data_IF_854596127742
#
_entry.id   IF_854596127742
#
_cell.length_a   1.000
_cell.length_b   1.000
_cell.length_c   1.000
_cell.angle_alpha   90.00
_cell.angle_beta   90.00
_cell.angle_gamma   90.00
#
_symmetry.space_group_name_H-M   'P 1'
#
loop_
_entity.id
_entity.type
_entity.pdbx_description
1 polymer ?
#
# COMPACT_ATOMS: atom_id res chain seq x y z
N UNK A 1 44.57 13.43 26.54
CA UNK A 1 44.22 12.15 26.22
C UNK A 1 42.72 13.11 25.29
N UNK A 2 43.38 12.52 23.84
CA UNK A 2 42.66 13.36 22.53
C UNK A 2 41.03 13.00 22.50
N UNK A 3 40.65 13.90 22.85
CA UNK A 3 38.83 13.89 22.12
C UNK A 3 38.50 13.28 21.28
N UNK A 4 39.43 13.43 20.13
CA UNK A 4 39.36 12.95 18.63
C UNK A 4 39.42 11.85 18.85
N UNK A 5 40.53 10.69 19.59
CA UNK A 5 39.93 9.56 19.65
C UNK A 5 38.85 8.90 20.07
N UNK A 6 38.60 9.62 21.21
CA UNK A 6 37.03 9.42 21.77
C UNK A 6 36.14 9.43 21.08
N UNK A 7 36.39 10.25 20.22
CA UNK A 7 35.20 10.59 19.16
C UNK A 7 35.06 9.58 18.36
N UNK A 8 36.29 9.00 17.77
CA UNK A 8 35.90 8.20 16.84
C UNK A 8 36.05 6.82 17.46
N UNK A 9 35.63 6.28 18.56
CA UNK A 9 35.20 5.17 18.84
C UNK A 9 33.66 4.95 19.21
N UNK A 10 33.38 6.32 19.47
CA UNK A 10 31.58 6.35 19.66
C UNK A 10 30.74 6.34 18.31
N UNK A 11 31.60 7.00 17.11
CA UNK A 11 30.70 7.17 15.77
C UNK A 11 31.06 5.82 15.72
N UNK A 12 32.37 4.86 15.09
CA UNK A 12 32.40 3.84 14.88
C UNK A 12 31.32 2.49 15.66
N UNK A 13 30.98 3.04 17.15
CA UNK A 13 30.19 2.36 17.76
C UNK A 13 28.62 2.36 17.36
N UNK A 14 28.61 3.61 16.86
CA UNK A 14 26.79 3.84 16.56
C UNK A 14 26.79 3.23 15.50
N UNK A 15 27.36 3.29 13.96
CA UNK A 15 27.83 2.27 13.01
C UNK A 15 27.51 1.21 13.39
N UNK A 16 28.24 0.41 13.58
CA UNK A 16 28.42 -0.92 14.11
C UNK A 16 26.45 -1.67 14.95
N UNK A 17 25.83 -0.60 15.56
CA UNK A 17 24.93 -0.44 16.38
C UNK A 17 23.86 -0.39 15.02
N UNK A 18 23.92 0.47 14.46
CA UNK A 18 23.02 1.08 12.80
C UNK A 18 23.22 -0.21 11.72
N UNK A 19 24.20 -0.68 11.30
CA UNK A 19 24.49 -1.86 10.66
C UNK A 19 23.57 -3.18 11.33
N UNK A 20 24.09 -3.37 12.40
CA UNK A 20 23.39 -4.56 13.05
C UNK A 20 22.20 -4.47 13.02
N UNK A 21 21.60 -2.91 13.45
CA UNK A 21 20.13 -2.96 13.50
C UNK A 21 19.06 -3.18 11.75
N UNK A 22 20.19 -2.92 11.23
CA UNK A 22 19.79 -3.06 9.51
C UNK A 22 19.64 -4.51 9.09
N UNK A 23 20.86 -5.07 9.24
CA UNK A 23 20.94 -6.61 9.31
C UNK A 23 19.42 -7.36 10.12
N UNK A 24 19.46 -7.11 11.25
CA UNK A 24 18.10 -7.46 11.54
C UNK A 24 16.89 -7.21 11.36
N UNK A 25 16.45 -6.18 11.15
CA UNK A 25 15.43 -5.25 10.44
C UNK A 25 15.20 -6.15 9.21
N UNK A 26 16.60 -6.46 8.15
CA UNK A 26 15.86 -7.06 6.91
C UNK A 26 15.65 -8.32 6.81
N UNK A 27 16.12 -9.05 8.07
CA UNK A 27 15.57 -10.65 8.06
C UNK A 27 14.27 -10.61 8.47
N UNK A 28 13.73 -9.32 9.14
CA UNK A 28 12.12 -9.66 9.83
C UNK A 28 11.44 -9.26 8.19
N UNK A 29 11.69 -8.43 7.58
CA UNK A 29 11.17 -7.58 6.78
C UNK A 29 10.45 -8.37 5.68
N UNK A 30 10.96 -9.64 5.03
CA UNK A 30 10.08 -10.32 4.35
C UNK A 30 9.25 -11.19 4.70
N UNK A 31 9.08 -11.44 6.64
CA UNK A 31 8.20 -12.22 6.90
C UNK A 31 7.08 -11.12 7.01
N UNK A 32 7.29 -9.71 7.77
CA UNK A 32 6.66 -9.10 7.30
C UNK A 32 5.72 -8.65 6.65
N UNK A 33 6.46 -8.67 5.36
CA UNK A 33 5.25 -8.63 3.85
C UNK A 33 4.51 -9.56 3.85
N UNK A 34 5.20 -10.84 4.22
CA UNK A 34 4.12 -12.10 4.01
C UNK A 34 2.86 -11.98 5.09
N UNK A 35 2.86 -11.75 6.22
CA UNK A 35 1.97 -10.92 7.42
C UNK A 35 0.71 -10.31 6.45
N UNK A 36 1.63 -9.19 6.32
CA UNK A 36 1.12 -8.21 5.90
C UNK A 36 -0.32 -8.50 4.67
N UNK A 37 0.04 -8.99 3.93
CA UNK A 37 -0.27 -9.82 2.39
C UNK A 37 -1.63 -10.47 3.38
N UNK A 38 -2.12 -11.33 4.29
CA UNK A 38 -3.12 -11.82 4.79
C UNK A 38 -3.63 -10.72 5.33
N UNK A 39 -3.32 -10.10 6.01
CA UNK A 39 -3.69 -9.19 6.62
C UNK A 39 -4.56 -8.30 5.57
N UNK A 40 -3.86 -7.72 4.64
CA UNK A 40 -4.89 -6.96 3.74
C UNK A 40 -5.65 -7.90 2.75
N UNK A 41 -5.69 -8.64 2.19
CA UNK A 41 -6.37 -9.62 2.05
C UNK A 41 -8.12 -10.15 3.08
N UNK A 42 -7.58 -10.18 3.97
CA UNK A 42 -8.51 -10.02 5.49
C UNK A 42 -9.35 -8.54 5.41
N UNK A 43 -8.78 -7.70 5.10
CA UNK A 43 -9.35 -6.55 4.84
C UNK A 43 -10.32 -6.05 3.90
N UNK A 44 -9.95 -6.44 2.79
CA UNK A 44 -10.78 -6.27 1.36
C UNK A 44 -11.94 -7.43 1.22
N UNK A 45 -11.69 -8.41 1.37
CA UNK A 45 -12.59 -9.31 2.15
C UNK A 45 -13.86 -8.84 3.26
N UNK A 46 -13.31 -8.52 4.07
CA UNK A 46 -13.95 -8.28 4.94
C UNK A 46 -14.95 -6.82 4.64
N UNK A 47 -13.99 -5.88 3.92
CA UNK A 47 -14.51 -4.54 2.94
C UNK A 47 -15.61 -4.76 2.02
N UNK A 48 -15.72 -5.89 1.80
CA UNK A 48 -16.55 -6.26 0.35
C UNK A 48 -17.58 -6.86 0.70
N UNK A 49 -17.75 -7.84 1.76
CA UNK A 49 -18.84 -8.35 2.79
C UNK A 49 -19.20 -7.36 2.93
N UNK A 50 -19.33 -6.65 4.17
CA UNK A 50 -19.58 -5.36 4.67
C UNK A 50 -20.54 -4.67 3.62
N UNK A 51 -19.88 -4.47 2.46
CA UNK A 51 -20.45 -3.61 1.38
C UNK A 51 -21.64 -4.02 0.82
N UNK A 52 -22.03 -5.78 0.57
CA UNK A 52 -22.81 -6.38 0.21
C UNK A 52 -24.10 -6.98 1.60
N UNK A 53 -23.36 -6.70 2.18
CA UNK A 53 -24.39 -6.85 3.84
C UNK A 53 -25.50 -5.26 3.85
N UNK A 54 -24.52 -4.19 3.55
CA UNK A 54 -25.60 -2.95 3.45
C UNK A 54 -25.81 -3.29 2.42
N UNK A 55 -25.66 -3.24 0.82
CA UNK A 55 -26.77 -3.33 0.05
C UNK A 55 -28.06 -3.92 0.27
N UNK A 56 -27.90 -5.65 1.06
CA UNK A 56 -28.67 -6.00 1.06
C UNK A 56 -29.75 -5.42 2.26
N UNK A 57 -29.30 -5.00 3.21
CA UNK A 57 -30.08 -4.09 4.30
C UNK A 57 -30.80 -2.93 3.36
N UNK A 58 -30.65 -2.20 2.68
CA UNK A 58 -31.27 -1.33 1.84
C UNK A 58 -32.55 -1.52 1.03
N UNK A 59 -31.80 -2.88 0.13
CA UNK A 59 -32.89 -3.74 -0.35
C UNK A 59 -33.84 -4.04 0.29
N UNK A 60 -33.91 -4.56 1.44
CA UNK A 60 -35.05 -5.25 2.14
C UNK A 60 -35.64 -4.50 3.20
N UNK A 61 -35.31 -3.18 3.14
CA UNK A 61 -35.69 -1.52 3.65
C UNK A 61 -36.44 -1.05 2.85
N UNK A 62 -36.21 -1.02 1.03
CA UNK A 62 -36.84 -0.32 0.15
C UNK A 62 -38.31 -1.11 0.27
N UNK A 63 -38.15 -2.29 0.09
CA UNK A 63 -39.03 -3.74 -0.37
C UNK A 63 -40.25 -3.24 0.60
N UNK A 64 -39.45 -3.09 2.61
CA UNK A 64 -40.93 -3.39 2.97
C UNK A 64 -41.63 -1.90 3.57
N UNK A 65 -41.16 -0.96 3.06
CA UNK A 65 -41.37 0.62 3.38
C UNK A 65 -41.76 1.20 2.19
N UNK A 66 -42.13 1.13 1.48
CA UNK A 66 -41.56 2.22 -0.28
C UNK A 66 -42.90 2.21 -1.26
N UNK A 67 -42.52 3.56 -1.13
CA UNK A 67 -43.66 3.69 -2.51
C UNK A 67 -43.45 3.87 -3.84
N UNK A 68 -44.16 3.63 -4.80
CA UNK A 68 -43.13 3.64 -6.76
C UNK A 68 -42.22 5.01 -6.63
N UNK A 69 -42.13 5.89 -5.98
CA UNK A 69 -40.85 7.03 -6.32
C UNK A 69 -40.12 6.45 -5.70
N UNK A 70 -39.59 5.98 -5.18
CA UNK A 70 -38.25 5.59 -3.95
C UNK A 70 -37.60 4.37 -4.85
N UNK A 71 -38.51 3.44 -5.29
CA UNK A 71 -37.86 2.39 -5.62
C UNK A 71 -37.27 2.28 -6.68
N UNK A 72 -37.46 3.73 -7.82
CA UNK A 72 -35.85 4.11 -8.60
C UNK A 72 -35.00 4.88 -8.45
N UNK A 73 -34.98 5.04 -7.65
CA UNK A 73 -33.89 6.27 -6.78
C UNK A 73 -32.97 5.01 -6.10
N UNK A 74 -33.38 3.91 -5.48
CA UNK A 74 -32.72 2.64 -4.75
C UNK A 74 -32.01 1.98 -5.37
N UNK A 75 -33.22 1.78 -6.76
CA UNK A 75 -32.32 1.13 -7.75
C UNK A 75 -31.23 1.03 -8.62
N UNK A 76 -30.72 2.59 -8.57
CA UNK A 76 -29.68 3.13 -9.31
C UNK A 76 -28.60 2.87 -8.42
N UNK A 77 -28.62 3.05 -7.14
CA UNK A 77 -27.53 2.98 -6.34
C UNK A 77 -27.18 1.55 -5.38
N UNK A 78 -27.57 0.83 -5.44
CA UNK A 78 -27.36 -0.45 -4.98
C UNK A 78 -26.92 -1.53 -6.17
N UNK A 79 -26.80 -1.46 -7.49
CA UNK A 79 -26.36 -1.79 -8.41
C UNK A 79 -24.59 -1.69 -8.16
N UNK A 80 -24.34 -0.41 -8.17
CA UNK A 80 -22.98 -0.02 -7.93
C UNK A 80 -22.24 -0.35 -6.99
N UNK A 81 -23.09 -0.72 -6.10
CA UNK A 81 -22.43 -1.09 -4.55
C UNK A 81 -21.90 -2.49 -4.58
N UNK A 82 -22.83 -3.43 -5.07
CA UNK A 82 -22.66 -4.86 -4.93
C UNK A 82 -21.72 -5.34 -6.18
N UNK A 83 -21.61 -4.30 -7.38
CA UNK A 83 -20.44 -4.69 -8.47
C UNK A 83 -19.30 -4.35 -7.43
N UNK A 84 -19.18 -3.19 -6.75
CA UNK A 84 -17.77 -3.10 -6.45
C UNK A 84 -17.69 -4.10 -4.84
N UNK A 85 -18.54 -4.29 -4.10
CA UNK A 85 -18.71 -5.32 -3.10
C UNK A 85 -17.66 -6.55 -3.76
N UNK A 86 -18.46 -7.13 -4.72
CA UNK A 86 -17.89 -8.43 -5.84
C UNK A 86 -16.48 -8.32 -5.73
N UNK A 87 -16.01 -6.88 -6.01
CA UNK A 87 -15.01 -6.48 -6.89
C UNK A 87 -13.72 -6.69 -5.47
N UNK A 88 -13.89 -6.37 -4.64
CA UNK A 88 -12.99 -6.02 -3.48
C UNK A 88 -12.61 -7.49 -3.46
N UNK A 89 -13.92 -8.57 -2.94
CA UNK A 89 -13.57 -10.19 -2.81
C UNK A 89 -12.57 -10.44 -3.73
N UNK A 90 -13.06 -10.28 -4.94
CA UNK A 90 -12.63 -10.87 -6.26
C UNK A 90 -10.49 -10.78 -5.82
N UNK A 91 -11.17 -9.33 -5.94
CA UNK A 91 -9.54 -8.80 -5.84
C UNK A 91 -8.64 -9.24 -4.47
N UNK A 92 -9.88 -9.44 -3.51
CA UNK A 92 -9.16 -10.12 -2.01
C UNK A 92 -8.27 -11.65 -2.42
N UNK A 93 -9.51 -12.56 -3.03
CA UNK A 93 -8.75 -13.95 -3.27
C UNK A 93 -7.53 -13.76 -4.42
N UNK A 94 -7.81 -12.96 -5.57
CA UNK A 94 -6.65 -12.64 -6.45
C UNK A 94 -5.37 -12.38 -5.72
N UNK A 95 -5.37 -11.49 -4.77
CA UNK A 95 -4.46 -11.12 -4.40
C UNK A 95 -3.62 -12.95 -3.22
N UNK A 96 -4.65 -13.35 -2.50
CA UNK A 96 -4.20 -14.35 -1.83
C UNK A 96 -3.81 -15.92 -2.57
N UNK A 97 -4.66 -15.60 -3.81
CA UNK A 97 -4.04 -16.52 -4.78
C UNK A 97 -2.36 -16.19 -5.99
N UNK A 98 -1.77 -14.97 -5.52
CA UNK A 98 -0.97 -14.60 -6.28
C UNK A 98 -1.12 -13.97 -7.71
N UNK A 99 -2.44 -14.19 -8.18
CA UNK A 99 -2.60 -14.10 -9.93
C UNK A 99 -2.91 -12.89 -9.84
N UNK A 100 -3.67 -12.17 -8.95
CA UNK A 100 -3.76 -10.91 -9.15
C UNK A 100 -2.22 -9.76 -8.74
N UNK A 101 -1.55 -10.47 -8.19
CA UNK A 101 -0.59 -9.69 -7.83
C UNK A 101 0.47 -9.95 -8.70
N UNK A 102 0.43 -10.52 -9.65
CA UNK A 102 1.44 -10.75 -10.76
C UNK A 102 0.80 -10.37 -12.10
N UNK A 103 -0.81 -10.36 -11.88
CA UNK A 103 -1.39 -9.30 -12.58
C UNK A 103 -1.23 -7.92 -12.76
N UNK A 104 -1.11 -6.92 -11.76
CA UNK A 104 -1.01 -5.96 -11.45
C UNK A 104 0.75 -5.43 -11.38
N UNK A 105 1.59 -6.51 -11.11
CA UNK A 105 2.87 -6.42 -11.55
C UNK A 105 3.27 -5.70 -13.18
N UNK A 106 2.44 -7.15 -13.85
CA UNK A 106 2.53 -6.73 -15.51
C UNK A 106 2.07 -5.46 -16.02
N UNK A 107 1.44 -4.99 -15.79
CA UNK A 107 -0.10 -3.65 -16.13
C UNK A 107 0.88 -2.47 -15.66
N UNK A 108 1.78 -2.41 -14.74
CA UNK A 108 2.22 -1.24 -14.25
C UNK A 108 3.71 -0.86 -14.21
N UNK A 109 4.52 -2.43 -14.10
CA UNK A 109 5.37 -2.25 -14.72
C UNK A 109 6.42 -0.98 -15.66
N UNK A 110 5.43 -0.93 -16.56
CA UNK A 110 5.87 0.01 -17.89
C UNK A 110 5.21 1.51 -17.31
N UNK A 111 5.03 1.12 -15.80
CA UNK A 111 4.28 2.76 -15.27
C UNK A 111 5.62 3.04 -15.01
N UNK A 112 6.38 4.94 -15.15
CA UNK A 112 7.31 5.13 -14.21
C UNK A 112 6.76 5.80 -13.04
N UNK A 113 6.48 4.76 -12.15
CA UNK A 113 6.69 4.69 -10.38
C UNK A 113 7.47 4.72 -9.90
N UNK A 114 7.50 4.85 -8.48
CA UNK A 114 8.83 5.38 -7.90
C UNK A 114 9.26 6.94 -7.97
N UNK A 115 9.01 7.74 -8.20
CA UNK A 115 9.45 8.74 -8.37
C UNK A 115 10.64 9.58 -7.25
N UNK A 116 10.49 8.84 -6.26
CA UNK A 116 11.40 8.66 -4.96
C UNK A 116 12.90 8.53 -5.59
N UNK A 117 13.12 7.64 -6.04
CA UNK A 117 14.49 7.60 -6.63
C UNK A 117 15.23 8.66 -7.44
N UNK A 118 14.10 9.18 -8.29
CA UNK A 118 14.52 10.59 -9.31
C UNK A 118 14.56 11.92 -8.59
N UNK A 119 13.93 11.70 -7.29
CA UNK A 119 14.26 12.55 -6.52
C UNK A 119 15.48 12.70 -5.90
N UNK A 120 16.10 11.77 -5.51
CA UNK A 120 17.68 11.15 -5.25
C UNK A 120 18.09 11.43 -6.02
N UNK A 121 18.32 10.88 -7.05
CA UNK A 121 19.15 11.41 -8.71
C UNK A 121 19.57 13.02 -8.49
N UNK A 122 18.53 14.05 -8.35
CA UNK A 122 18.52 15.55 -8.22
C UNK A 122 19.75 15.78 -6.88
N UNK A 123 19.88 14.98 -6.08
CA UNK A 123 21.01 15.43 -5.17
C UNK A 123 22.22 14.82 -5.42
N UNK A 124 22.22 14.69 -6.68
CA UNK A 124 24.07 14.34 -7.40
C UNK A 124 24.49 13.55 -6.54
N UNK A 125 23.46 12.45 -6.21
CA UNK A 125 24.22 11.13 -5.47
C UNK A 125 24.83 10.33 -6.45
N UNK A 126 25.99 9.37 -6.35
CA UNK A 126 26.52 8.61 -7.79
C UNK A 126 25.52 7.21 -7.89
N UNK A 127 24.93 7.51 -9.25
CA UNK A 127 23.94 6.65 -9.93
C UNK A 127 24.52 5.04 -9.51
N UNK A 128 25.54 4.76 -9.58
CA UNK A 128 25.65 3.47 -8.83
C UNK A 128 25.35 2.98 -7.36
N UNK A 129 25.02 3.82 -6.07
CA UNK A 129 24.67 3.82 -5.33
C UNK A 129 22.89 4.46 -5.46
N UNK A 130 22.20 4.57 -6.48
CA UNK A 130 21.07 4.85 -6.55
C UNK A 130 20.54 3.63 -7.29
N UNK A 131 21.32 2.90 -8.27
CA UNK A 131 20.97 1.68 -8.71
C UNK A 131 21.00 0.58 -7.86
N UNK A 132 21.98 0.56 -6.69
CA UNK A 132 22.04 -0.35 -5.52
C UNK A 132 20.72 -0.42 -4.47
N UNK A 133 20.49 1.11 -4.19
CA UNK A 133 18.90 1.04 -3.61
C UNK A 133 17.90 0.76 -4.31
N UNK A 134 17.57 0.75 -5.90
CA UNK A 134 16.82 0.65 -6.37
C UNK A 134 16.39 -0.36 -6.91
N UNK A 135 17.44 -1.27 -7.20
CA UNK A 135 17.42 -3.15 -7.23
C UNK A 135 17.95 -3.80 -6.05
N UNK A 136 17.26 -4.26 -5.10
CA UNK A 136 17.34 -5.29 -4.36
C UNK A 136 18.69 -6.54 -4.77
N UNK A 137 18.56 -6.81 -5.65
CA UNK A 137 19.43 -8.48 -5.84
C UNK A 137 20.98 -7.33 -6.52
N UNK A 138 20.78 -6.13 -6.81
CA UNK A 138 22.60 -5.26 -6.79
C UNK A 138 22.74 -4.91 -5.66
N UNK A 139 21.92 -5.15 -4.75
CA UNK A 139 22.64 -4.23 -2.76
C UNK A 139 23.52 -4.78 -2.19
N UNK A 140 24.83 -4.09 -2.00
CA UNK A 140 26.07 -4.27 -1.43
C UNK A 140 25.66 -4.29 0.28
N UNK A 141 25.57 -3.37 0.63
CA UNK A 141 25.16 -2.99 1.84
C UNK A 141 23.96 -3.54 2.53
N UNK A 142 23.58 -3.51 4.31
CA UNK A 142 22.31 -3.67 4.71
C UNK A 142 21.63 -2.98 4.62
N UNK A 143 21.95 -1.69 4.93
CA UNK A 143 21.61 -0.32 4.64
C UNK A 143 20.67 0.18 3.65
N UNK A 144 21.65 -0.21 2.17
CA UNK A 144 20.81 -0.03 1.16
C UNK A 144 18.98 -1.05 1.00
N UNK A 145 19.69 -2.00 1.50
CA UNK A 145 18.02 -2.84 1.04
C UNK A 145 17.38 -2.18 2.49
N UNK A 146 17.23 -2.09 3.29
CA UNK A 146 16.66 -1.34 4.41
C UNK A 146 15.94 -0.15 4.15
N UNK A 147 16.82 0.67 3.16
CA UNK A 147 16.24 1.68 2.75
C UNK A 147 14.99 1.74 1.43
N UNK A 148 14.92 0.43 0.84
CA UNK A 148 14.30 -0.29 -0.39
C UNK A 148 12.84 -0.92 0.36
N UNK A 149 13.36 -1.44 1.64
CA UNK A 149 12.38 -2.01 2.43
C UNK A 149 11.13 -0.99 2.94
N UNK A 150 11.47 0.01 3.70
CA UNK A 150 11.28 1.07 4.12
C UNK A 150 10.10 2.19 2.79
N UNK A 151 10.54 2.06 1.78
CA UNK A 151 10.01 2.47 0.65
C UNK A 151 8.89 1.77 0.44
N UNK A 152 8.89 -0.11 0.69
CA UNK A 152 8.41 -0.71 0.17
C UNK A 152 6.72 -0.66 1.19
N UNK A 153 7.18 -0.44 2.49
CA UNK A 153 6.38 -0.14 3.29
C UNK A 153 5.70 0.72 3.27
N UNK A 154 5.92 2.52 2.54
CA UNK A 154 5.09 3.21 2.65
C UNK A 154 4.59 3.13 0.86
N UNK A 155 4.87 2.32 0.04
CA UNK A 155 4.12 1.90 -1.05
C UNK A 155 2.57 1.30 -0.65
N UNK A 156 3.21 -0.15 -0.04
CA UNK A 156 1.93 -0.42 0.63
C UNK A 156 0.84 0.37 1.45
N UNK A 157 1.62 1.36 2.57
CA UNK A 157 0.58 1.93 3.41
C UNK A 157 -0.18 3.01 2.87
N UNK A 158 0.31 3.26 1.84
CA UNK A 158 -0.61 4.35 0.34
C UNK A 158 -1.27 3.38 0.16
N UNK A 159 -1.60 2.13 -0.44
CA UNK A 159 -2.36 1.28 -1.12
C UNK A 159 -3.32 0.70 -0.69
N UNK A 160 -3.11 0.41 1.04
CA UNK A 160 -4.22 0.24 1.76
C UNK A 160 -5.09 1.90 2.10
N UNK A 161 -4.69 2.10 1.93
CA UNK A 161 -5.10 4.32 2.68
C UNK A 161 -5.87 4.34 1.24
N UNK A 162 -5.63 4.11 -0.18
CA UNK A 162 -6.36 4.32 -1.27
C UNK A 162 -7.28 3.40 -0.97
N UNK A 163 -7.01 2.02 -1.08
CA UNK A 163 -8.20 1.34 -1.00
C UNK A 163 -9.25 1.50 0.37
N UNK A 164 -9.23 1.65 0.87
CA UNK A 164 -9.89 2.22 2.51
C UNK A 164 -10.45 3.38 2.11
N UNK A 165 -9.91 4.35 1.41
CA UNK A 165 -10.79 5.86 0.70
C UNK A 165 -11.97 5.64 -0.02
N UNK A 166 -11.46 4.35 -0.73
CA UNK A 166 -12.40 4.07 -2.14
C UNK A 166 -13.31 3.55 -1.34
N UNK A 167 -13.00 2.55 -0.49
CA UNK A 167 -14.08 1.69 -0.01
C UNK A 167 -15.37 3.03 0.75
N UNK A 168 -14.73 4.09 2.00
CA UNK A 168 -15.41 4.68 2.86
C UNK A 168 -16.25 5.64 1.45
N UNK A 169 -15.62 6.44 0.36
CA UNK A 169 -16.53 7.54 -0.21
C UNK A 169 -17.98 6.54 -0.97
N UNK A 170 -18.16 4.71 -0.59
CA UNK A 170 -19.23 4.57 -1.15
C UNK A 170 -20.54 4.50 0.20
N UNK A 171 -20.09 5.12 1.24
CA UNK A 171 -21.22 5.25 1.98
C UNK A 171 -21.63 6.76 2.27
N UNK A 172 -22.61 6.73 2.80
CA UNK A 172 -22.95 8.60 3.17
C UNK A 172 -21.88 9.01 4.41
N UNK A 173 -20.63 9.31 2.84
CA UNK A 173 -19.71 10.20 3.69
C UNK A 173 -20.22 11.74 4.34
N UNK A 174 -20.00 11.89 5.70
CA UNK A 174 -20.26 12.99 6.71
C UNK A 174 -19.23 14.08 5.82
N UNK A 175 -18.33 14.19 5.76
CA UNK A 175 -17.40 14.56 5.15
C UNK A 175 -16.65 14.58 3.74
N UNK A 176 -17.33 14.56 2.57
CA UNK A 176 -16.65 14.11 1.50
C UNK A 176 -14.96 14.53 1.06
N UNK A 177 -15.35 15.63 1.19
CA UNK A 177 -13.98 16.30 0.57
C UNK A 177 -12.83 16.11 1.30
N UNK A 178 -12.45 15.82 2.16
CA UNK A 178 -11.92 15.35 3.30
C UNK A 178 -11.35 14.01 2.99
N UNK A 179 -12.27 13.04 2.64
CA UNK A 179 -11.77 11.86 2.25
C UNK A 179 -11.52 11.50 0.76
N UNK A 180 -11.46 13.07 -0.29
CA UNK A 180 -11.34 13.49 -1.51
C UNK A 180 -9.56 13.53 -1.17
N UNK A 181 -9.33 14.15 -0.49
CA UNK A 181 -7.82 14.93 0.07
C UNK A 181 -7.35 13.59 0.31
N UNK A 182 -8.04 12.75 1.23
CA UNK A 182 -7.11 11.34 1.57
C UNK A 182 -6.87 10.92 0.37
N UNK A 183 -8.12 10.79 -0.32
CA UNK A 183 -7.49 9.42 -1.72
C UNK A 183 -6.54 10.36 -2.86
N UNK A 184 -6.63 11.45 -3.10
CA UNK A 184 -5.39 12.51 -3.56
C UNK A 184 -3.87 12.19 -2.97
N UNK A 185 -3.83 12.39 -1.69
CA UNK A 185 -2.61 12.14 -0.76
C UNK A 185 -2.22 10.61 -1.02
N UNK A 186 -3.23 9.63 -0.93
CA UNK A 186 -2.86 8.28 -1.33
C UNK A 186 -1.90 8.05 -2.41
N UNK A 187 -3.07 8.58 -3.73
CA UNK A 187 -2.42 8.48 -5.05
C UNK A 187 -1.06 8.91 -5.09
N UNK A 188 -0.54 10.14 -5.39
CA UNK A 188 0.45 11.06 -5.00
C UNK A 188 1.53 10.32 -4.04
N UNK A 189 1.42 9.12 -3.08
CA UNK A 189 1.67 8.33 -2.37
C UNK A 189 2.64 7.28 -2.85
N UNK A 190 1.45 6.30 -3.43
CA UNK A 190 1.72 5.59 -4.38
C UNK A 190 2.57 5.73 -5.62
N UNK A 191 2.63 7.42 -6.18
CA UNK A 191 3.33 7.85 -7.41
C UNK A 191 4.30 7.92 -6.90
N UNK A 192 5.12 8.57 -5.53
CA UNK A 192 5.85 8.77 -4.86
C UNK A 192 6.97 7.58 -4.84
N UNK A 193 6.62 6.55 -4.54
CA UNK A 193 7.14 5.50 -3.60
C UNK A 193 6.61 4.08 -4.66
N UNK A 194 6.33 4.57 -5.48
CA UNK A 194 5.54 3.08 -6.47
C UNK A 194 4.63 2.35 -6.08
N UNK A 195 3.94 1.77 -7.34
CA UNK A 195 2.32 1.05 -6.92
C UNK A 195 3.66 -0.57 -6.66
N UNK A 196 4.42 -0.66 -7.58
CA UNK A 196 4.81 -2.34 -7.98
C UNK A 196 6.24 -2.38 -6.78
N UNK A 197 6.41 -1.38 -5.87
CA UNK A 197 7.55 -1.66 -4.88
C UNK A 197 7.30 -2.85 -3.79
N UNK A 198 6.17 -2.43 -3.26
CA UNK A 198 5.57 -4.04 -2.68
C UNK A 198 5.33 -5.45 -2.82
N UNK A 199 5.17 -4.91 -4.45
CA UNK A 199 4.39 -6.37 -4.94
C UNK A 199 4.75 -7.73 -4.36
N UNK A 200 6.24 -7.23 -5.04
CA UNK A 200 7.45 -8.85 -5.07
C UNK A 200 7.11 -9.48 -4.06
N UNK A 201 7.46 -8.82 -2.88
CA UNK A 201 7.37 -9.05 -1.75
C UNK A 201 6.23 -10.17 -0.39
N UNK A 202 4.80 -9.68 -1.42
CA UNK A 202 3.82 -10.33 -1.26
C UNK A 202 3.56 -11.71 -2.00
N UNK A 203 4.30 -11.78 -3.03
CA UNK A 203 4.02 -13.21 -3.26
C UNK A 203 4.66 -14.33 -2.49
#
# INVERSE_FOLDING_TARGET
MDYSVQSNYILEDIINILENFCIAFNQYALIYFIFFKYLFVFLLIGCGVLTLLKARGIYFRSRAFSSKKDENKTNSLTKPRLIIGIAYILIGFGILFNYFTYFLIWILDPLPDRLIYRFIDLIEVDPYAINRITDISSAIYPHEKTIYYVFSMFSFGHTVHLVLSIWYLQFEVKNPRKTILWMFSSVSGCILFGFTTFMPFML
#
